data_IF_632982271590
#
_entry.id   IF_632982271590
#
_cell.length_a   1.000
_cell.length_b   1.000
_cell.length_c   1.000
_cell.angle_alpha   90.00
_cell.angle_beta   90.00
_cell.angle_gamma   90.00
#
_symmetry.space_group_name_H-M   'P 1'
#
loop_
_entity.id
_entity.type
_entity.pdbx_description
1 polymer ?
#
# COMPACT_ATOMS: atom_id res chain seq x y z
N UNK A 1 4.70 -11.01 -4.62
CA UNK A 1 4.32 -9.78 -3.84
C UNK A 1 5.88 -9.44 -3.38
N UNK A 2 6.48 -10.33 -2.83
CA UNK A 2 8.43 -10.26 -2.00
C UNK A 2 9.25 -9.70 -3.22
N UNK A 3 9.00 -10.51 -4.23
CA UNK A 3 9.97 -10.42 -4.85
C UNK A 3 10.07 -8.94 -5.64
N UNK A 4 8.85 -8.47 -5.88
CA UNK A 4 8.51 -6.75 -6.61
C UNK A 4 8.78 -5.97 -5.06
N UNK A 5 8.87 -6.17 -4.47
CA UNK A 5 9.44 -5.11 -3.47
C UNK A 5 11.15 -5.52 -3.32
N UNK A 6 11.52 -6.68 -3.47
CA UNK A 6 13.05 -6.53 -3.27
C UNK A 6 13.81 -5.98 -4.74
N UNK A 7 13.01 -5.99 -6.15
CA UNK A 7 13.64 -5.22 -7.27
C UNK A 7 13.35 -3.76 -6.87
N UNK A 8 12.15 -3.38 -6.43
CA UNK A 8 12.15 -1.98 -5.74
C UNK A 8 13.48 -1.16 -5.18
N UNK A 9 13.67 -1.81 -3.94
CA UNK A 9 14.86 -1.62 -3.04
C UNK A 9 15.81 -2.30 -4.33
N UNK A 10 16.37 -2.88 -4.69
CA UNK A 10 17.33 -2.77 -5.59
C UNK A 10 17.65 -1.98 -6.49
N UNK A 11 16.31 -1.43 -7.06
CA UNK A 11 16.31 -0.17 -7.90
C UNK A 11 17.03 1.37 -7.36
N UNK A 12 15.75 1.47 -6.57
CA UNK A 12 15.81 2.70 -5.70
C UNK A 12 17.17 2.87 -4.63
N UNK A 13 17.96 1.67 -4.26
CA UNK A 13 19.55 1.60 -3.78
C UNK A 13 20.44 1.87 -4.90
N UNK A 14 19.89 1.54 -6.01
CA UNK A 14 21.16 1.48 -7.09
C UNK A 14 21.53 3.00 -8.01
N UNK A 15 19.69 3.83 -7.40
CA UNK A 15 19.99 5.30 -8.08
C UNK A 15 20.96 6.01 -6.93
N UNK A 16 21.01 5.69 -5.62
CA UNK A 16 21.91 6.42 -4.68
C UNK A 16 23.06 6.21 -4.98
N UNK A 17 23.45 4.61 -5.40
CA UNK A 17 24.77 4.49 -5.46
C UNK A 17 25.74 4.31 -4.27
N UNK A 18 25.84 5.47 -3.26
CA UNK A 18 26.72 5.27 -2.35
C UNK A 18 25.76 5.87 -1.07
N UNK A 19 25.37 5.63 -0.02
CA UNK A 19 25.10 6.17 1.41
C UNK A 19 25.94 6.64 2.16
N UNK A 20 25.85 8.20 3.00
CA UNK A 20 26.62 8.72 3.67
C UNK A 20 26.77 7.38 5.01
N UNK A 21 26.19 6.99 5.45
CA UNK A 21 25.97 6.39 6.22
C UNK A 21 25.33 4.92 6.09
N UNK A 22 24.41 3.52 7.13
CA UNK A 22 24.06 3.05 6.95
C UNK A 22 22.51 3.13 7.25
N UNK A 23 22.57 3.77 8.42
CA UNK A 23 21.04 4.49 8.74
C UNK A 23 20.32 5.05 7.80
N UNK A 24 21.25 5.84 6.89
CA UNK A 24 20.49 6.65 5.71
C UNK A 24 20.05 5.73 4.98
N UNK A 25 20.69 4.50 4.60
CA UNK A 25 19.98 3.29 3.46
C UNK A 25 19.14 2.85 4.24
N UNK A 26 18.71 2.01 5.48
CA UNK A 26 18.10 2.21 6.49
C UNK A 26 16.54 2.89 6.00
N UNK A 27 16.82 4.25 6.52
CA UNK A 27 15.52 5.39 6.30
C UNK A 27 15.01 5.24 4.86
N UNK A 28 15.25 5.09 3.42
CA UNK A 28 14.80 4.64 2.40
C UNK A 28 14.28 3.42 2.01
N UNK A 29 14.52 2.36 2.72
CA UNK A 29 13.86 1.14 3.13
C UNK A 29 13.32 1.09 3.22
N UNK A 30 13.24 1.44 5.05
CA UNK A 30 11.85 2.00 5.73
C UNK A 30 10.84 2.58 5.22
N UNK A 31 11.58 3.68 4.78
CA UNK A 31 9.77 4.54 3.82
C UNK A 31 9.57 3.24 2.91
N UNK A 32 10.25 3.22 1.98
CA UNK A 32 9.38 2.34 0.67
C UNK A 32 8.71 1.34 1.71
N UNK A 33 9.11 0.57 2.56
CA UNK A 33 8.58 -0.72 3.12
C UNK A 33 6.60 -0.21 3.31
N UNK A 34 6.92 0.91 4.38
CA UNK A 34 5.70 1.46 4.68
C UNK A 34 4.56 2.43 3.52
N UNK A 35 5.60 2.41 2.75
CA UNK A 35 4.70 3.03 1.53
C UNK A 35 3.90 1.89 0.73
N UNK A 36 4.99 0.59 0.34
CA UNK A 36 4.29 -0.55 -0.32
C UNK A 36 2.87 -0.94 1.03
N UNK A 37 3.43 -1.08 2.41
CA UNK A 37 2.26 -1.97 2.83
C UNK A 37 1.22 -0.69 3.08
N UNK A 38 0.96 0.16 3.09
CA UNK A 38 -0.04 1.09 2.95
C UNK A 38 -0.80 1.41 1.90
N UNK A 39 -0.06 1.20 0.61
CA UNK A 39 -0.89 0.48 -0.79
C UNK A 39 -1.46 -0.57 -0.64
N UNK A 40 -0.51 -1.62 -0.37
CA UNK A 40 -1.50 -2.88 -0.02
C UNK A 40 -2.55 -3.16 0.84
N UNK A 41 -2.81 -2.51 1.76
CA UNK A 41 -4.00 -2.63 3.01
C UNK A 41 -5.30 -1.45 2.15
N UNK A 42 -4.44 -0.42 1.58
CA UNK A 42 -5.57 0.07 0.76
C UNK A 42 -6.23 -0.33 -0.80
N UNK A 43 -5.35 -1.32 -1.33
CA UNK A 43 -5.70 -2.10 -2.84
C UNK A 43 -6.45 -2.90 -2.29
N UNK A 44 -6.17 -3.68 -0.96
CA UNK A 44 -6.46 -5.08 -1.13
C UNK A 44 -7.42 -4.91 -0.32
N UNK A 45 -8.37 -4.00 0.10
CA UNK A 45 -9.57 -3.79 0.21
C UNK A 45 -10.66 -4.89 -0.08
N UNK A 46 -10.56 -6.12 0.97
CA UNK A 46 -10.97 -7.88 -0.15
C UNK A 46 -12.84 -7.54 -0.10
N UNK A 47 -13.21 -6.20 0.45
CA UNK A 47 -14.78 -6.49 0.74
C UNK A 47 -15.12 -5.06 -0.07
N UNK A 48 -16.15 -4.90 -1.42
CA UNK A 48 -16.71 -3.60 -1.63
C UNK A 48 -17.56 -3.46 -1.34
N UNK A 49 -17.73 -2.18 -0.08
CA UNK A 49 -18.99 -1.86 0.94
C UNK A 49 -19.75 -1.31 0.19
N UNK A 50 -19.80 -1.19 -1.40
CA UNK A 50 -20.99 -0.35 -2.07
C UNK A 50 -21.92 -1.06 -2.30
N UNK A 51 -21.59 -2.83 -2.42
CA UNK A 51 -23.00 -3.29 -2.46
C UNK A 51 -23.66 -3.39 -1.11
N UNK A 52 -23.11 -3.22 0.41
CA UNK A 52 -23.41 -3.33 1.55
C UNK A 52 -24.87 -1.63 1.11
N UNK A 53 -23.75 -0.64 0.97
CA UNK A 53 -23.95 0.75 1.34
C UNK A 53 -25.45 0.79 0.25
N UNK A 54 -25.74 -0.11 -0.95
CA UNK A 54 -26.74 0.10 -2.33
C UNK A 54 -28.23 -0.46 -1.39
N UNK A 55 -27.66 -1.81 -1.04
CA UNK A 55 -28.79 -2.77 -0.46
C UNK A 55 -29.40 -1.77 0.76
N UNK A 56 -29.03 -1.40 2.00
CA UNK A 56 -28.99 -0.35 2.89
C UNK A 56 -29.99 0.57 2.25
N UNK A 57 -29.17 1.62 0.94
CA UNK A 57 -30.23 2.51 0.64
C UNK A 57 -31.86 1.56 0.13
N UNK A 58 -31.91 0.66 -0.76
CA UNK A 58 -33.10 0.33 -1.37
C UNK A 58 -34.29 -0.05 0.19
N UNK A 59 -33.37 -0.61 1.59
CA UNK A 59 -34.01 -0.95 2.38
C UNK A 59 -34.94 0.47 2.70
N UNK A 60 -34.36 1.47 2.98
CA UNK A 60 -34.33 2.81 3.44
C UNK A 60 -35.80 3.37 2.12
N UNK A 61 -35.48 2.94 0.81
CA UNK A 61 -36.75 3.02 0.41
C UNK A 61 -38.08 2.47 0.43
N UNK A 62 -37.85 1.15 0.60
CA UNK A 62 -38.87 0.34 0.91
C UNK A 62 -39.56 0.50 2.39
N UNK A 63 -38.95 1.10 3.63
CA UNK A 63 -39.51 1.06 4.89
C UNK A 63 -40.35 2.92 4.76
N UNK A 64 -40.08 3.61 3.35
CA UNK A 64 -40.59 4.63 3.34
C UNK A 64 -41.95 5.06 2.52
#
# INVERSE_FOLDING_TARGET
MLERLNEEIRRRTYVVRIFPNAESCLRLVRALAVETNENWMEANRYINMDDLREHKKLALRQAA
#
